data_IF_308328929934
#
_entry.id   IF_308328929934
#
_cell.length_a   1.000
_cell.length_b   1.000
_cell.length_c   1.000
_cell.angle_alpha   90.00
_cell.angle_beta   90.00
_cell.angle_gamma   90.00
#
_symmetry.space_group_name_H-M   'P 1'
#
loop_
_entity.id
_entity.type
_entity.pdbx_description
1 polymer ?
#
# COMPACT_ATOMS: atom_id res chain seq x y z
N UNK A 1 -5.66 -12.23 16.13
CA UNK A 1 -4.99 -11.25 15.74
C UNK A 1 -6.54 -10.52 15.32
N UNK A 2 -6.81 -9.10 15.67
CA UNK A 2 -8.23 -8.74 14.71
C UNK A 2 -7.95 -8.34 13.15
N UNK A 3 -8.62 -8.89 12.68
CA UNK A 3 -8.58 -8.71 11.15
C UNK A 3 -9.27 -7.23 10.35
N UNK A 4 -9.87 -6.90 11.44
CA UNK A 4 -9.88 -5.18 10.94
C UNK A 4 -9.34 -3.88 11.49
N UNK A 5 -9.35 -2.49 11.09
CA UNK A 5 -8.69 -1.81 12.34
C UNK A 5 -9.99 -0.47 11.93
N UNK A 6 -10.17 0.23 12.61
CA UNK A 6 -10.88 1.42 12.62
C UNK A 6 -10.41 3.16 12.72
N UNK A 7 -10.86 3.59 11.74
CA UNK A 7 -10.41 5.46 12.12
C UNK A 7 -11.42 5.89 13.57
N UNK A 8 -10.90 7.01 13.87
CA UNK A 8 -12.02 7.47 14.75
C UNK A 8 -13.38 8.04 14.45
N UNK A 9 -13.35 8.58 12.92
CA UNK A 9 -14.63 8.12 12.82
C UNK A 9 -15.81 7.12 12.20
N UNK A 10 -15.29 6.19 12.85
CA UNK A 10 -16.17 4.71 12.30
C UNK A 10 -15.64 3.74 11.71
N UNK A 11 -15.10 4.51 10.37
CA UNK A 11 -14.87 3.76 9.30
C UNK A 11 -13.79 2.72 9.53
N UNK A 12 -14.41 1.24 8.89
CA UNK A 12 -13.21 0.56 9.31
C UNK A 12 -12.55 -0.25 7.95
N UNK A 13 -11.80 -0.93 8.19
CA UNK A 13 -10.94 -1.70 6.94
C UNK A 13 -10.33 -2.70 7.45
N UNK A 14 -9.70 -3.61 6.52
CA UNK A 14 -9.04 -4.90 7.20
C UNK A 14 -7.49 -4.25 6.94
N UNK A 15 -6.87 -5.57 7.97
CA UNK A 15 -5.36 -5.19 8.46
C UNK A 15 -4.52 -5.58 7.55
N UNK A 16 -4.97 -6.59 6.19
CA UNK A 16 -4.32 -7.08 4.98
C UNK A 16 -5.61 -6.56 3.71
N UNK A 17 -4.61 -4.88 3.28
CA UNK A 17 -5.45 -4.82 2.58
C UNK A 17 -4.74 -5.37 0.82
N UNK A 18 -5.94 -5.81 0.10
CA UNK A 18 -5.76 -6.18 -1.36
C UNK A 18 -4.89 -4.50 -2.24
N UNK A 19 -3.53 -5.29 -2.55
CA UNK A 19 -2.94 -4.18 -3.56
C UNK A 19 -3.38 -4.73 -4.52
N UNK A 20 -3.94 -3.55 -5.53
CA UNK A 20 -4.19 -3.54 -6.78
C UNK A 20 -3.19 -2.91 -8.03
N UNK A 21 -1.96 -2.51 -7.45
CA UNK A 21 -0.96 -2.22 -8.81
C UNK A 21 -0.90 -3.33 -9.27
N UNK A 22 -0.86 -4.52 -8.89
CA UNK A 22 -0.67 -5.66 -10.51
C UNK A 22 -1.49 -5.48 -11.26
N UNK A 23 -2.44 -5.46 -11.37
CA UNK A 23 -3.82 -5.12 -12.56
C UNK A 23 -3.28 -4.03 -13.01
N UNK A 24 -2.75 -3.26 -12.73
CA UNK A 24 -2.58 -1.92 -14.15
C UNK A 24 -1.54 -2.45 -15.59
N UNK A 25 -2.47 -2.01 -16.57
CA UNK A 25 -2.27 -2.77 -17.52
C UNK A 25 -0.67 -2.97 -18.10
N UNK A 26 -0.11 -2.10 -17.03
CA UNK A 26 1.56 -1.69 -17.63
C UNK A 26 2.58 -2.51 -16.52
N UNK A 27 1.86 -3.42 -15.73
CA UNK A 27 2.50 -3.96 -14.51
C UNK A 27 3.20 -4.58 -14.97
N UNK A 28 2.71 -5.85 -16.08
CA UNK A 28 3.55 -6.83 -16.67
C UNK A 28 4.46 -6.16 -17.27
N UNK A 29 5.75 -6.80 -17.77
CA UNK A 29 6.71 -6.55 -18.67
C UNK A 29 6.59 -7.33 -19.76
N UNK A 30 5.37 -8.46 -19.83
CA UNK A 30 5.31 -9.36 -20.47
C UNK A 30 3.87 -10.43 -20.18
N UNK A 31 2.88 -10.37 -20.73
CA UNK A 31 1.57 -10.92 -20.91
C UNK A 31 0.50 -9.70 -20.86
N UNK A 32 -0.84 -10.43 -20.57
CA UNK A 32 -1.95 -9.48 -20.65
C UNK A 32 -2.67 -9.55 -19.45
N UNK A 33 -3.70 -9.29 -18.89
CA UNK A 33 -4.27 -8.87 -17.45
C UNK A 33 -5.90 -9.79 -18.18
N UNK A 34 -6.00 -10.74 -17.25
CA UNK A 34 -7.61 -11.29 -17.61
C UNK A 34 -8.25 -10.57 -16.94
N UNK A 35 -9.00 -10.09 -17.25
CA UNK A 35 -10.02 -8.58 -16.64
C UNK A 35 -11.16 -9.46 -15.25
N UNK A 36 -11.49 -10.86 -16.35
CA UNK A 36 -12.44 -11.76 -15.86
C UNK A 36 -11.88 -12.44 -14.99
N UNK A 37 -10.41 -12.66 -15.16
CA UNK A 37 -9.73 -13.27 -13.63
C UNK A 37 -9.85 -12.16 -12.72
N UNK A 38 -9.32 -11.30 -12.89
CA UNK A 38 -9.25 -10.11 -11.59
C UNK A 38 -10.61 -10.03 -11.11
N UNK A 39 -11.45 -10.00 -11.56
CA UNK A 39 -13.09 -10.01 -10.68
C UNK A 39 -13.47 -11.42 -10.01
N UNK A 40 -13.70 -12.43 -10.69
CA UNK A 40 -13.41 -13.63 -9.96
C UNK A 40 -12.64 -14.16 -8.85
N UNK A 41 -11.31 -13.23 -8.70
CA UNK A 41 -10.45 -13.23 -7.33
C UNK A 41 -11.01 -12.29 -6.77
N UNK A 42 -11.38 -10.87 -7.00
CA UNK A 42 -12.55 -9.81 -5.61
C UNK A 42 -13.59 -10.23 -5.07
N UNK A 43 -14.32 -11.34 -6.38
CA UNK A 43 -15.42 -12.42 -5.20
C UNK A 43 -15.17 -13.05 -4.05
N UNK A 44 -14.04 -14.02 -4.67
CA UNK A 44 -13.83 -14.91 -3.09
C UNK A 44 -12.84 -14.20 -2.51
N UNK A 45 -11.53 -12.84 -2.42
CA UNK A 45 -11.54 -12.65 -1.50
C UNK A 45 -12.93 -12.10 -0.54
N UNK A 46 -13.53 -10.89 -1.08
CA UNK A 46 -14.94 -10.40 -0.47
C UNK A 46 -15.41 -11.49 -0.03
N UNK A 47 -15.32 -13.07 -0.30
CA UNK A 47 -16.37 -14.24 0.33
C UNK A 47 -15.35 -14.54 1.29
N UNK A 48 -13.74 -14.22 1.08
CA UNK A 48 -13.23 -14.52 2.55
C UNK A 48 -13.30 -13.51 3.54
N UNK A 49 -13.73 -12.42 3.69
CA UNK A 49 -13.80 -11.15 4.49
C UNK A 49 -12.26 -10.46 3.89
N UNK A 50 -11.87 -10.12 3.29
CA UNK A 50 -10.82 -9.55 2.83
C UNK A 50 -12.01 -8.31 1.82
N UNK A 51 -12.48 -7.34 2.08
CA UNK A 51 -13.19 -6.41 1.18
C UNK A 51 -12.34 -5.18 1.56
N UNK A 52 -11.14 -4.66 1.72
CA UNK A 52 -10.12 -3.39 1.24
C UNK A 52 -9.58 -3.95 -0.21
N UNK A 53 -9.48 -2.58 -0.38
CA UNK A 53 -9.15 -2.23 -1.52
C UNK A 53 -8.42 -1.55 -1.76
N UNK A 54 -6.81 -1.24 -2.37
CA UNK A 54 -6.19 -0.20 -2.69
C UNK A 54 -5.39 -0.14 -3.62
N UNK A 55 -6.17 1.07 -4.62
CA UNK A 55 -5.49 1.34 -6.45
C UNK A 55 -4.92 2.27 -6.37
N UNK A 56 -5.13 3.54 -6.90
CA UNK A 56 -4.59 5.03 -7.79
C UNK A 56 -5.37 5.61 -8.53
N UNK A 57 -5.69 6.60 -8.86
CA UNK A 57 -5.69 7.05 -10.56
C UNK A 57 -5.05 7.36 -11.26
N UNK A 58 -3.28 6.88 -11.13
CA UNK A 58 -2.85 6.95 -12.36
C UNK A 58 -2.31 4.85 -12.69
N UNK A 59 -2.72 4.04 -11.77
CA UNK A 59 -3.10 2.82 -12.31
C UNK A 59 -4.19 2.19 -13.37
N UNK A 60 -3.39 2.60 -14.27
CA UNK A 60 -4.04 2.23 -15.83
C UNK A 60 -4.98 1.16 -15.91
N UNK A 61 -6.25 0.98 -15.73
CA UNK A 61 -7.76 0.43 -16.16
C UNK A 61 -8.05 -0.03 -14.34
N UNK A 62 -7.37 0.58 -13.52
CA UNK A 62 -7.47 -0.26 -12.68
C UNK A 62 -8.87 0.05 -11.37
N UNK A 63 -8.93 1.40 -11.97
CA UNK A 63 -10.02 2.21 -11.24
C UNK A 63 -11.79 1.54 -11.94
N UNK A 64 -11.50 1.50 -13.45
CA UNK A 64 -12.26 1.11 -13.65
C UNK A 64 -12.63 -0.57 -13.67
N UNK A 65 -11.65 -1.35 -13.05
CA UNK A 65 -11.90 -2.50 -13.04
C UNK A 65 -12.59 -2.79 -11.91
N UNK A 66 -12.49 -1.96 -10.43
CA UNK A 66 -13.21 -1.71 -9.53
C UNK A 66 -14.51 -1.46 -9.92
N UNK A 67 -14.55 -0.67 -10.71
CA UNK A 67 -16.22 -0.20 -10.55
C UNK A 67 -17.21 -1.10 -11.08
N UNK A 68 -16.05 -2.01 -12.36
CA UNK A 68 -16.96 -3.14 -12.79
C UNK A 68 -17.35 -4.50 -11.83
N UNK A 69 -16.61 -4.50 -10.87
CA UNK A 69 -16.61 -5.03 -9.84
C UNK A 69 -18.29 -4.58 -8.90
N UNK A 70 -18.13 -3.34 -8.90
CA UNK A 70 -19.16 -2.83 -8.22
C UNK A 70 -20.54 -3.04 -8.94
N UNK A 71 -20.75 -2.91 -10.07
CA UNK A 71 -21.63 -3.38 -10.75
C UNK A 71 -22.05 -4.41 -10.63
N UNK A 72 -20.70 -5.55 -10.96
CA UNK A 72 -21.20 -6.63 -10.97
C UNK A 72 -22.11 -7.04 -9.06
N UNK A 73 -21.39 -6.73 -8.71
CA UNK A 73 -22.06 -6.37 -7.01
C UNK A 73 -23.49 -5.87 -6.57
N UNK A 74 -24.10 -4.54 -7.29
CA UNK A 74 -25.18 -3.90 -7.63
C UNK A 74 -26.37 -5.21 -8.38
N UNK A 75 -25.59 -6.14 -9.38
CA UNK A 75 -26.80 -6.78 -10.60
C UNK A 75 -26.85 -7.87 -9.23
N UNK A 76 -25.88 -8.53 -8.48
CA UNK A 76 -26.18 -9.38 -7.71
C UNK A 76 -27.21 -9.31 -6.61
N UNK A 77 -28.00 -7.96 -6.26
CA UNK A 77 -28.30 -7.70 -5.21
C UNK A 77 -27.95 -7.58 -4.03
N UNK A 78 -26.27 -7.60 -3.65
CA UNK A 78 -25.46 -8.02 -2.72
C UNK A 78 -25.08 -6.71 -2.57
N UNK A 79 -24.92 -5.33 -3.17
CA UNK A 79 -24.02 -4.19 -2.83
C UNK A 79 -25.01 -3.61 -2.13
N UNK A 80 -24.00 -3.43 -0.98
CA UNK A 80 -23.91 -2.02 0.33
C UNK A 80 -22.64 -1.15 -0.06
N UNK A 81 -22.84 -0.20 0.60
CA UNK A 81 -21.70 0.72 0.03
C UNK A 81 -20.20 0.33 1.38
N UNK A 82 -21.05 -0.13 2.06
CA UNK A 82 -19.95 -0.67 3.17
C UNK A 82 -19.07 -2.20 2.84
N UNK A 83 -19.98 -2.54 1.92
CA UNK A 83 -19.16 -4.10 1.87
C UNK A 83 -18.22 -4.19 1.40
N UNK A 84 -17.35 -3.37 0.49
CA UNK A 84 -16.62 -2.73 -0.21
C UNK A 84 -15.85 -1.62 0.75
N UNK A 85 -14.68 -1.72 0.96
CA UNK A 85 -13.65 -0.33 1.36
C UNK A 85 -13.02 -0.26 -0.08
N UNK A 86 -12.91 1.05 -0.69
CA UNK A 86 -11.84 1.26 -1.73
C UNK A 86 -10.97 2.44 -1.23
N UNK A 87 -9.39 2.14 -1.26
CA UNK A 87 -8.28 3.35 -1.00
C UNK A 87 -7.94 3.50 -2.18
N UNK A 88 -8.50 4.94 -2.74
CA UNK A 88 -7.62 5.26 -4.52
C UNK A 88 -6.58 6.22 -3.49
N UNK A 89 -5.76 7.08 -4.52
CA UNK A 89 -4.80 8.56 -4.59
C UNK A 89 -5.49 9.24 -5.45
N UNK A 90 -4.86 10.19 -4.59
CA UNK A 90 -4.69 11.49 -5.56
C UNK A 90 -3.46 11.70 -5.84
N UNK A 91 -2.77 11.22 -7.15
CA UNK A 91 -1.30 11.26 -7.51
C UNK A 91 -1.33 12.22 -8.75
N UNK A 92 -1.10 13.46 -8.88
CA UNK A 92 -1.33 14.80 -10.00
C UNK A 92 0.02 14.23 -10.61
N UNK A 93 -0.02 14.37 -12.32
CA UNK A 93 1.18 14.49 -13.17
C UNK A 93 2.02 15.52 -12.74
N UNK A 94 3.12 14.80 -12.69
CA UNK A 94 4.58 15.88 -12.18
C UNK A 94 4.42 17.29 -12.56
N UNK A 95 4.49 16.77 -14.41
CA UNK A 95 4.46 17.96 -15.14
C UNK A 95 3.65 19.27 -15.12
N UNK A 96 2.10 18.67 -14.45
CA UNK A 96 1.07 19.30 -13.79
C UNK A 96 1.73 20.30 -12.33
N UNK A 97 2.17 19.58 -11.70
CA UNK A 97 2.88 20.47 -9.79
C UNK A 97 2.95 21.94 -10.33
N UNK A 98 3.55 22.36 -11.15
CA UNK A 98 3.84 24.08 -11.32
C UNK A 98 2.89 24.63 -11.45
N UNK A 99 1.62 24.83 -11.78
CA UNK A 99 0.15 24.86 -12.02
C UNK A 99 -1.11 24.36 -11.76
N UNK A 100 -0.78 23.49 -10.65
CA UNK A 100 -2.35 22.83 -10.37
C UNK A 100 -2.83 23.75 -9.80
N UNK A 101 -4.23 23.41 -9.63
CA UNK A 101 -5.31 24.27 -9.08
C UNK A 101 -6.10 23.53 -8.47
N UNK A 102 -7.41 24.36 -8.25
CA UNK A 102 -8.92 23.38 -7.91
C UNK A 102 -9.26 23.05 -8.18
N UNK A 103 -9.85 23.21 -10.15
CA UNK A 103 -10.15 22.29 -11.30
C UNK A 103 -9.90 21.60 -11.63
N UNK A 104 -8.36 21.12 -11.23
CA UNK A 104 -7.49 20.09 -11.73
C UNK A 104 -7.44 18.88 -10.81
N UNK A 105 -7.62 19.51 -9.40
CA UNK A 105 -8.07 18.34 -8.32
C UNK A 105 -9.39 18.03 -8.19
N UNK A 106 -10.47 18.84 -8.42
CA UNK A 106 -11.85 18.07 -8.57
C UNK A 106 -12.11 17.13 -9.47
N UNK A 107 -11.40 17.91 -10.82
CA UNK A 107 -11.55 16.86 -12.05
C UNK A 107 -11.22 15.50 -12.06
N UNK A 108 -9.86 15.02 -11.06
CA UNK A 108 -9.28 14.07 -10.83
C UNK A 108 -10.03 13.44 -9.88
N UNK A 109 -10.85 13.23 -8.70
CA UNK A 109 -11.60 13.24 -7.55
C UNK A 109 -12.68 12.82 -8.67
N UNK A 110 -13.46 13.73 -9.08
CA UNK A 110 -14.97 13.64 -10.30
C UNK A 110 -14.80 12.11 -11.54
N UNK A 111 -13.29 11.90 -11.75
CA UNK A 111 -12.89 10.99 -12.57
C UNK A 111 -12.82 9.70 -11.82
N UNK A 112 -12.42 9.60 -10.76
CA UNK A 112 -12.22 8.42 -9.80
C UNK A 112 -13.39 7.68 -9.39
N UNK A 113 -14.47 8.83 -8.98
CA UNK A 113 -16.05 8.37 -8.89
C UNK A 113 -16.65 7.82 -9.67
N UNK A 114 -16.32 8.58 -10.96
CA UNK A 114 -17.01 8.35 -12.17
C UNK A 114 -16.39 6.23 -12.55
N UNK A 115 -14.97 6.35 -12.77
CA UNK A 115 -14.20 5.15 -13.08
C UNK A 115 -15.00 4.16 -11.77
N UNK A 116 -15.21 4.24 -10.59
CA UNK A 116 -15.67 2.97 -9.68
C UNK A 116 -16.74 3.21 -10.02
N UNK A 117 -17.56 4.00 -9.84
CA UNK A 117 -18.99 3.84 -9.86
C UNK A 117 -19.29 4.34 -8.94
N UNK A 118 -19.10 5.16 -7.69
CA UNK A 118 -19.23 5.37 -6.14
C UNK A 118 -19.52 6.95 -6.38
N UNK A 119 -20.65 7.40 -5.19
CA UNK A 119 -21.14 8.64 -5.07
C UNK A 119 -19.70 9.46 -4.44
N UNK A 120 -18.97 8.16 -2.92
CA UNK A 120 -17.77 8.86 -2.14
C UNK A 120 -16.70 8.22 -2.41
N UNK A 121 -15.62 8.85 -2.36
CA UNK A 121 -14.59 8.16 -2.24
C UNK A 121 -13.97 7.71 -0.95
N UNK A 122 -13.58 6.09 -0.46
CA UNK A 122 -13.57 5.71 1.23
C UNK A 122 -12.61 6.44 1.56
N UNK A 123 -11.39 6.55 0.99
CA UNK A 123 -10.34 7.20 1.01
C UNK A 123 -8.85 7.74 -0.15
N UNK A 124 -9.06 8.73 -0.05
CA UNK A 124 -7.91 9.57 -1.07
C UNK A 124 -6.64 9.86 -0.33
N UNK A 125 -5.62 9.00 -1.00
CA UNK A 125 -4.47 9.16 -0.35
C UNK A 125 -3.52 9.94 -1.65
N UNK A 126 -3.47 11.36 -1.10
CA UNK A 126 -2.44 12.39 -1.49
C UNK A 126 -1.28 11.74 -1.82
N UNK A 127 -0.43 12.27 -2.91
CA UNK A 127 0.59 12.33 -2.84
C UNK A 127 1.24 13.24 -3.56
N UNK A 128 2.71 13.78 -3.31
CA UNK A 128 3.65 14.68 -4.11
C UNK A 128 4.76 14.19 -4.29
N UNK A 129 5.28 14.82 -5.38
CA UNK A 129 5.98 14.04 -6.23
C UNK A 129 7.61 14.75 -5.63
N UNK A 130 7.61 15.76 -5.43
CA UNK A 130 8.72 17.02 -5.34
C UNK A 130 7.73 17.80 -4.44
N UNK A 131 8.57 17.86 -3.41
CA UNK A 131 8.52 18.99 -2.28
C UNK A 131 9.22 19.95 -2.37
N UNK A 132 10.12 20.03 -3.35
CA UNK A 132 10.41 21.59 -3.59
C UNK A 132 9.67 22.74 -4.80
N UNK A 133 8.29 21.79 -5.18
CA UNK A 133 7.58 22.83 -5.95
C UNK A 133 6.62 23.00 -5.12
N UNK A 134 6.25 24.13 -5.41
CA UNK A 134 5.03 25.19 -4.10
C UNK A 134 3.71 24.38 -4.42
N UNK A 135 2.20 24.60 -3.99
CA UNK A 135 1.36 23.93 -4.54
C UNK A 135 0.53 23.03 -3.77
N UNK A 136 1.66 22.26 -3.25
CA UNK A 136 1.10 20.60 -1.90
C UNK A 136 0.29 21.32 -0.97
N UNK A 137 0.49 21.97 -0.18
CA UNK A 137 -0.40 22.45 0.72
C UNK A 137 -1.71 22.76 0.15
N UNK A 138 -1.50 24.00 -0.57
CA UNK A 138 -3.26 24.35 -1.65
C UNK A 138 -4.27 23.29 -2.19
N UNK A 139 -2.97 21.92 -2.81
CA UNK A 139 -3.96 21.05 -3.07
C UNK A 139 -4.35 20.10 -1.91
N UNK A 140 -4.15 20.20 -0.85
CA UNK A 140 -4.41 19.45 0.27
C UNK A 140 -5.48 20.05 0.97
N UNK A 141 -5.54 21.51 0.86
CA UNK A 141 -6.97 22.32 0.96
C UNK A 141 -8.24 21.47 0.29
N UNK A 142 -7.69 21.79 -0.88
CA UNK A 142 -8.39 21.50 -2.26
C UNK A 142 -9.34 20.12 -1.45
N UNK A 143 -8.49 19.18 -1.63
CA UNK A 143 -8.94 17.66 -1.15
C UNK A 143 -9.95 18.00 0.01
N UNK A 144 -9.45 18.47 0.99
CA UNK A 144 -10.32 18.85 2.32
C UNK A 144 -12.11 19.35 1.71
N UNK A 145 -12.03 20.74 1.07
CA UNK A 145 -13.38 21.22 0.46
C UNK A 145 -13.87 19.84 -0.33
N UNK A 146 -13.28 19.47 -0.76
CA UNK A 146 -14.12 18.02 -1.64
C UNK A 146 -14.57 16.64 -0.28
N UNK A 147 -14.06 17.22 0.55
CA UNK A 147 -14.50 15.88 1.34
C UNK A 147 -15.62 17.31 2.18
N UNK A 148 -15.48 18.56 2.67
CA UNK A 148 -16.68 18.80 3.08
C UNK A 148 -17.97 19.12 2.08
N UNK A 149 -17.85 18.78 1.00
CA UNK A 149 -18.58 18.52 0.00
C UNK A 149 -19.51 16.99 -0.48
N UNK A 150 -18.73 15.94 0.32
CA UNK A 150 -18.98 14.40 0.42
C UNK A 150 -18.65 13.88 -0.67
N UNK A 151 -17.26 14.34 -1.61
CA UNK A 151 -16.98 13.34 -2.46
C UNK A 151 -16.24 12.45 -2.18
N UNK A 152 -15.31 12.75 -1.04
CA UNK A 152 -14.44 11.81 0.08
C UNK A 152 -14.89 11.72 1.15
N UNK A 153 -14.61 10.40 2.18
CA UNK A 153 -15.17 10.44 3.27
C UNK A 153 -13.95 10.56 4.06
N UNK A 154 -12.84 10.33 3.93
CA UNK A 154 -11.51 10.33 4.54
C UNK A 154 -10.47 10.49 3.69
N UNK A 155 -9.64 11.64 4.36
CA UNK A 155 -8.18 11.82 3.37
C UNK A 155 -6.58 10.79 4.33
N UNK A 156 -5.81 10.69 3.75
CA UNK A 156 -4.46 10.15 3.74
C UNK A 156 -3.76 10.81 2.97
N UNK A 157 -2.32 10.31 3.82
CA UNK A 157 -1.61 10.36 2.85
C UNK A 157 -0.43 9.37 2.04
N UNK A 158 0.80 9.63 0.94
CA UNK A 158 0.98 8.42 0.28
C UNK A 158 2.26 8.87 0.60
N UNK A 159 3.54 8.39 0.73
CA UNK A 159 4.81 8.82 0.97
C UNK A 159 5.08 10.22 1.36
N UNK A 160 4.60 10.36 2.69
CA UNK A 160 5.22 11.35 3.01
C UNK A 160 6.10 11.00 4.20
N UNK A 161 7.51 12.32 4.27
CA UNK A 161 8.05 11.79 5.36
C UNK A 161 7.20 12.73 6.63
N UNK A 162 7.97 12.48 7.49
CA UNK A 162 7.49 12.70 9.39
C UNK A 162 7.71 14.49 9.26
N UNK A 163 8.28 15.23 8.62
CA UNK A 163 8.27 16.44 8.16
C UNK A 163 6.92 17.19 7.41
N UNK A 164 7.01 16.17 6.60
CA UNK A 164 5.80 16.92 5.37
C UNK A 164 4.18 16.56 6.11
N UNK A 165 4.23 14.99 6.76
CA UNK A 165 2.91 14.84 7.75
C UNK A 165 2.60 15.32 8.83
N UNK A 166 3.65 15.97 9.50
CA UNK A 166 3.46 17.42 10.50
C UNK A 166 2.97 18.33 10.10
N UNK A 167 3.67 19.01 8.76
CA UNK A 167 3.06 20.23 8.16
C UNK A 167 1.58 20.29 8.06
N UNK A 168 1.24 18.58 7.20
CA UNK A 168 -0.38 18.67 7.31
C UNK A 168 -1.04 18.91 8.37
N UNK A 169 -0.84 17.92 9.45
CA UNK A 169 -1.54 17.62 10.61
C UNK A 169 -1.45 19.12 11.43
N UNK A 170 -0.28 19.60 11.23
CA UNK A 170 -0.65 21.40 12.35
C UNK A 170 -1.09 22.23 11.41
N UNK A 171 -1.49 22.11 9.98
CA UNK A 171 -1.98 23.15 9.65
C UNK A 171 -3.86 22.76 9.30
N UNK A 172 -4.00 21.85 10.16
CA UNK A 172 -5.53 21.50 10.00
C UNK A 172 -5.99 20.43 9.20
N UNK A 173 -5.33 19.51 8.37
CA UNK A 173 -5.99 18.93 7.41
C UNK A 173 -6.02 17.58 8.11
N UNK A 174 -7.05 16.58 7.88
CA UNK A 174 -7.92 15.56 9.17
C UNK A 174 -7.11 14.40 8.33
N UNK A 175 -5.90 14.46 8.67
CA UNK A 175 -4.87 13.36 8.11
C UNK A 175 -5.54 11.95 9.23
N UNK A 176 -6.26 10.69 8.50
CA UNK A 176 -6.05 9.29 9.09
C UNK A 176 -5.31 8.49 8.77
N UNK A 177 -4.54 8.44 8.22
CA UNK A 177 -3.43 7.66 7.19
C UNK A 177 -1.90 8.16 6.61
N UNK A 178 -0.96 7.35 6.69
CA UNK A 178 0.04 7.57 5.46
C UNK A 178 0.69 6.29 4.98
N UNK A 179 0.65 6.23 3.74
CA UNK A 179 0.89 5.13 3.34
C UNK A 179 2.19 4.94 2.87
N UNK A 180 3.18 4.42 3.34
CA UNK A 180 4.60 4.26 3.26
C UNK A 180 5.05 2.52 2.83
N UNK A 181 6.25 3.02 2.49
CA UNK A 181 7.27 1.66 1.68
C UNK A 181 7.87 1.33 3.64
N UNK A 182 7.48 -0.06 3.35
CA UNK A 182 8.11 -0.65 5.13
C UNK A 182 7.95 -1.68 4.84
N UNK A 183 9.02 -2.36 5.32
CA UNK A 183 9.65 -3.97 5.58
C UNK A 183 10.37 -4.74 6.29
N UNK A 184 10.49 -5.98 6.02
CA UNK A 184 11.52 -6.37 7.49
C UNK A 184 12.94 -5.86 7.53
N UNK A 185 13.62 -5.51 5.90
CA UNK A 185 14.67 -4.68 5.78
C UNK A 185 15.30 -3.28 5.53
N UNK A 186 13.76 -2.66 4.49
CA UNK A 186 13.58 -1.51 4.68
C UNK A 186 12.55 -1.22 6.04
N UNK A 187 13.67 -0.54 6.71
CA UNK A 187 13.08 -0.26 8.04
C UNK A 187 13.14 1.31 8.17
N UNK A 188 13.19 2.47 6.93
CA UNK A 188 13.18 4.12 7.30
C UNK A 188 12.26 4.36 8.00
N UNK A 189 10.71 4.05 8.25
CA UNK A 189 9.96 4.28 8.89
C UNK A 189 9.64 4.67 10.38
N UNK A 190 10.98 3.12 11.04
CA UNK A 190 11.03 3.11 12.62
C UNK A 190 11.58 4.43 12.66
N UNK A 191 12.31 5.06 11.86
CA UNK A 191 12.98 6.70 12.84
C UNK A 191 12.21 7.20 13.56
N UNK A 192 10.97 8.00 12.73
CA UNK A 192 10.58 8.85 13.27
C UNK A 192 9.13 8.84 12.78
N UNK A 193 8.57 8.23 11.83
CA UNK A 193 7.52 8.18 10.97
C UNK A 193 6.61 7.42 11.81
N UNK A 194 6.98 5.98 12.42
CA UNK A 194 5.67 5.30 13.41
C UNK A 194 5.42 6.21 14.33
N UNK A 195 6.69 6.78 15.15
CA UNK A 195 6.62 7.12 16.85
C UNK A 195 5.82 8.56 16.74
N UNK A 196 5.58 9.57 15.58
CA UNK A 196 4.93 10.24 14.99
C UNK A 196 3.42 10.22 15.08
N UNK A 197 3.51 9.22 13.99
CA UNK A 197 1.81 8.88 13.38
C UNK A 197 0.78 8.10 14.49
N UNK A 198 1.92 7.25 15.98
CA UNK A 198 1.11 6.47 17.13
C UNK A 198 0.91 7.86 17.82
N UNK A 199 1.60 9.05 18.03
CA UNK A 199 1.24 9.62 19.22
C UNK A 199 -0.12 11.03 18.10
N UNK A 200 -0.06 10.75 17.24
CA UNK A 200 -1.47 12.01 16.51
C UNK A 200 -2.53 10.72 16.10
N UNK A 201 -2.20 9.39 16.48
CA UNK A 201 -3.54 8.23 15.87
C UNK A 201 -3.43 8.80 14.49
N UNK A 202 -2.82 8.28 13.99
CA UNK A 202 -2.47 8.27 12.50
C UNK A 202 -2.04 6.75 12.20
N UNK A 203 -3.18 5.98 11.19
CA UNK A 203 -2.55 4.65 10.44
C UNK A 203 -1.22 5.02 9.59
N UNK A 204 -0.47 4.22 9.75
CA UNK A 204 0.86 4.08 8.78
C UNK A 204 0.27 2.24 8.25
N UNK A 205 0.50 2.74 6.34
CA UNK A 205 -0.41 1.59 5.52
C UNK A 205 0.78 1.47 5.20
N UNK A 206 1.53 -0.21 4.95
CA UNK A 206 2.27 -0.70 4.70
C UNK A 206 2.63 -1.20 3.10
N UNK A 207 3.32 -0.65 2.64
CA UNK A 207 3.82 -1.46 1.06
C UNK A 207 5.10 -2.12 1.07
N UNK A 208 5.30 -2.40 -0.09
CA UNK A 208 6.65 -3.59 0.03
C UNK A 208 6.72 -4.37 0.93
N UNK A 209 6.14 -4.39 1.66
CA UNK A 209 6.16 -5.79 2.95
C UNK A 209 6.98 -7.05 2.62
N UNK A 210 6.41 -6.96 1.58
CA UNK A 210 6.79 -9.29 0.71
C UNK A 210 8.04 -9.15 -0.51
N UNK A 211 8.58 -7.23 -0.64
CA UNK A 211 9.80 -6.82 -1.46
C UNK A 211 9.39 -7.62 -2.90
N UNK A 212 8.23 -6.98 -3.31
CA UNK A 212 7.37 -7.47 -4.37
C UNK A 212 7.55 -9.16 -5.07
N UNK A 213 7.78 -9.78 -4.11
CA UNK A 213 7.55 -11.16 -3.88
C UNK A 213 8.77 -11.87 -3.62
N UNK A 214 9.49 -11.24 -3.29
CA UNK A 214 10.92 -11.97 -3.49
C UNK A 214 11.02 -12.38 -1.87
N UNK A 215 10.41 -11.95 -0.63
CA UNK A 215 9.97 -12.91 0.27
C UNK A 215 9.37 -14.01 0.25
N UNK A 216 10.05 -14.96 -0.26
CA UNK A 216 9.32 -16.59 -0.50
C UNK A 216 10.30 -17.29 -0.62
N UNK A 217 9.68 -18.70 -0.56
CA UNK A 217 10.89 -19.92 0.00
C UNK A 217 11.20 -20.27 -1.33
N UNK A 218 10.68 -19.76 -2.63
CA UNK A 218 10.96 -20.44 -3.99
C UNK A 218 12.33 -19.65 -4.48
N UNK A 219 13.03 -18.10 -3.71
CA UNK A 219 14.17 -17.89 -4.31
C UNK A 219 15.18 -18.20 -3.16
N UNK A 220 15.13 -18.79 -2.26
CA UNK A 220 16.35 -19.40 -1.55
C UNK A 220 16.93 -20.46 -2.24
N UNK A 221 18.10 -20.00 -1.69
CA UNK A 221 19.41 -20.89 -2.90
C UNK A 221 19.36 -20.49 -4.64
N UNK A 222 19.02 -19.96 -4.75
CA UNK A 222 19.06 -18.96 -6.35
C UNK A 222 19.78 -17.64 -6.22
N UNK A 223 20.35 -17.47 -7.63
CA UNK A 223 21.19 -16.88 -8.52
C UNK A 223 19.69 -15.92 -8.73
N UNK A 224 19.94 -14.25 -8.61
CA UNK A 224 19.01 -13.64 -9.47
C UNK A 224 18.85 -13.81 -10.61
N UNK A 225 17.83 -13.84 -11.30
CA UNK A 225 17.45 -13.88 -12.40
C UNK A 225 16.75 -12.64 -13.02
N UNK A 226 16.60 -12.08 -14.15
CA UNK A 226 15.75 -10.89 -15.07
C UNK A 226 14.22 -10.87 -14.49
N UNK A 227 14.01 -9.77 -13.87
CA UNK A 227 12.37 -9.50 -13.34
C UNK A 227 11.32 -9.51 -14.35
N UNK A 228 10.46 -10.30 -13.93
CA UNK A 228 9.38 -10.29 -14.90
C UNK A 228 8.36 -9.38 -14.79
N UNK A 229 8.17 -8.63 -14.03
CA UNK A 229 7.18 -7.37 -13.21
C UNK A 229 7.95 -6.30 -12.85
N UNK A 230 7.45 -4.97 -13.35
CA UNK A 230 7.42 -3.53 -12.73
C UNK A 230 8.31 -3.65 -10.85
N UNK A 231 7.16 -4.84 -10.26
CA UNK A 231 7.43 -4.79 -8.23
C UNK A 231 9.20 -5.06 -8.65
N UNK A 232 9.35 -6.36 -9.22
CA UNK A 232 10.53 -6.78 -9.18
C UNK A 232 11.53 -6.14 -9.70
N UNK A 233 11.84 -5.45 -10.66
CA UNK A 233 12.46 -4.28 -10.94
C UNK A 233 12.49 -3.49 -9.50
N UNK A 234 11.81 -2.64 -9.49
CA UNK A 234 12.03 -1.93 -8.23
C UNK A 234 12.23 -2.58 -6.80
N UNK A 235 11.94 -3.67 -6.59
CA UNK A 235 12.61 -3.98 -5.24
C UNK A 235 13.72 -4.94 -5.20
N UNK A 236 14.49 -5.26 -6.25
CA UNK A 236 15.44 -5.55 -6.69
C UNK A 236 16.49 -4.36 -6.32
N UNK A 237 16.23 -2.85 -6.66
CA UNK A 237 16.67 -2.21 -6.37
C UNK A 237 16.56 -1.18 -4.77
N UNK A 238 15.96 -1.84 -3.88
CA UNK A 238 15.34 -1.38 -2.67
C UNK A 238 16.49 -2.83 -2.44
N UNK A 239 16.26 -4.06 -2.49
CA UNK A 239 17.46 -4.84 -2.02
C UNK A 239 18.88 -4.68 -2.03
N UNK A 240 19.22 -4.41 -3.25
CA UNK A 240 20.19 -3.90 -3.52
C UNK A 240 20.99 -2.69 -2.62
N UNK A 241 20.30 -1.12 -2.56
CA UNK A 241 20.65 -0.07 -1.90
C UNK A 241 20.26 -0.56 -0.05
N UNK A 242 19.82 -1.80 0.46
CA UNK A 242 20.00 -1.81 1.55
C UNK A 242 20.97 -3.19 2.77
N UNK A 243 20.36 -4.51 2.01
CA UNK A 243 21.24 -5.46 1.97
C UNK A 243 21.74 -6.47 1.12
N UNK A 244 21.68 -5.93 -0.21
CA UNK A 244 22.16 -7.07 -1.13
C UNK A 244 21.36 -8.09 -1.28
N UNK A 245 22.24 -8.97 -2.26
CA UNK A 245 21.24 -10.10 -2.94
C UNK A 245 21.79 -11.16 -1.37
N UNK A 246 23.34 -11.13 -1.05
CA UNK A 246 23.62 -12.52 -0.64
C UNK A 246 23.02 -12.40 1.46
N UNK A 247 22.83 -10.73 1.95
CA UNK A 247 22.06 -10.34 2.54
C UNK A 247 20.30 -11.16 2.75
N UNK A 248 19.77 -10.90 1.71
CA UNK A 248 18.40 -11.58 0.91
C UNK A 248 18.23 -12.93 1.74
N UNK A 249 19.32 -13.37 0.63
CA UNK A 249 19.39 -15.26 0.87
C UNK A 249 19.42 -15.03 2.60
N UNK A 250 20.66 -14.58 3.39
CA UNK A 250 20.66 -15.02 4.78
C UNK A 250 19.50 -14.25 5.61
N UNK A 251 18.65 -13.55 5.18
CA UNK A 251 17.28 -13.02 5.36
C UNK A 251 16.44 -14.57 5.11
N UNK A 252 16.42 -14.49 4.31
CA UNK A 252 15.37 -15.92 3.92
C UNK A 252 15.33 -17.15 4.45
N UNK A 253 16.67 -17.36 4.80
CA UNK A 253 16.70 -18.58 5.66
C UNK A 253 15.84 -17.93 7.16
N UNK A 254 16.81 -16.68 7.74
CA UNK A 254 16.18 -17.15 9.06
C UNK A 254 14.78 -16.79 9.01
N UNK A 255 13.84 -16.12 8.29
CA UNK A 255 12.19 -15.79 7.82
C UNK A 255 11.95 -17.40 7.74
N UNK A 256 12.33 -18.16 7.03
CA UNK A 256 11.98 -19.70 7.31
C UNK A 256 12.20 -20.63 8.37
N UNK A 257 13.11 -20.14 9.47
CA UNK A 257 13.85 -20.68 10.22
C UNK A 257 12.87 -20.80 11.22
N UNK A 258 11.95 -19.33 11.31
CA UNK A 258 11.24 -18.96 12.18
C UNK A 258 9.47 -19.41 11.67
N UNK A 259 9.24 -19.48 10.42
CA UNK A 259 8.54 -19.94 9.81
C UNK A 259 7.98 -21.03 9.84
N UNK A 260 8.87 -22.08 9.96
CA UNK A 260 9.04 -23.77 10.10
C UNK A 260 8.13 -23.69 11.78
N UNK A 261 8.63 -23.13 12.88
CA UNK A 261 8.58 -23.16 14.16
C UNK A 261 7.24 -22.70 14.49
N UNK A 262 6.23 -22.50 13.31
CA UNK A 262 4.83 -21.91 13.42
C UNK A 262 3.80 -22.19 12.31
N UNK A 263 4.48 -23.48 12.03
CA UNK A 263 3.82 -23.92 10.51
C UNK A 263 3.09 -22.96 9.59
N UNK A 264 4.00 -21.90 9.32
CA UNK A 264 3.32 -20.49 8.29
C UNK A 264 4.29 -20.33 7.08
N UNK A 265 4.51 -19.47 5.99
CA UNK A 265 5.35 -19.33 5.55
C UNK A 265 6.51 -17.97 6.02
N UNK A 266 7.31 -17.90 4.85
CA UNK A 266 8.12 -16.94 4.97
C UNK A 266 7.41 -15.33 4.81
N UNK A 267 6.51 -15.33 3.99
CA UNK A 267 5.56 -14.30 3.41
C UNK A 267 4.53 -13.92 5.22
N UNK A 268 4.24 -15.05 5.64
CA UNK A 268 3.04 -14.86 6.60
C UNK A 268 4.30 -13.94 7.85
N UNK A 269 5.35 -14.26 8.37
CA UNK A 269 6.10 -14.20 9.20
C UNK A 269 6.34 -12.54 9.41
N UNK A 270 7.25 -12.05 7.98
CA UNK A 270 7.04 -10.67 7.09
C UNK A 270 6.08 -10.11 7.55
N UNK A 271 4.71 -10.30 7.11
CA UNK A 271 3.15 -9.55 7.20
C UNK A 271 3.41 -9.32 8.84
N UNK A 272 3.43 -10.49 9.46
CA UNK A 272 3.00 -10.58 10.90
C UNK A 272 4.11 -9.79 12.01
N UNK A 273 5.21 -9.64 11.54
CA UNK A 273 6.24 -8.66 11.65
C UNK A 273 5.98 -6.99 11.53
N UNK A 274 5.77 -6.75 10.70
CA UNK A 274 4.99 -5.27 10.39
C UNK A 274 3.59 -5.20 11.07
N UNK A 275 2.57 -5.76 10.97
CA UNK A 275 1.51 -5.35 11.47
C UNK A 275 1.78 -5.35 13.27
N UNK A 276 2.86 -5.77 13.54
CA UNK A 276 2.98 -5.29 15.03
C UNK A 276 3.68 -4.43 15.85
N UNK A 277 3.86 -3.34 14.33
CA UNK A 277 4.56 -2.19 14.51
C UNK A 277 3.98 -1.35 15.40
N UNK A 278 3.87 -0.18 15.90
CA UNK A 278 3.59 0.89 16.49
C UNK A 278 2.85 1.27 15.18
N UNK A 279 1.62 2.36 15.35
CA UNK A 279 0.98 2.63 14.16
C UNK A 279 0.30 2.01 13.52
N UNK A 280 0.87 0.80 12.67
CA UNK A 280 0.48 0.49 11.83
C UNK A 280 -0.71 -0.65 11.44
N UNK A 281 -1.45 0.36 10.61
CA UNK A 281 -3.35 -0.10 10.53
C UNK A 281 -2.89 -1.13 9.85
N UNK A 282 -2.27 -1.28 8.45
CA UNK A 282 -2.53 -2.15 7.61
C UNK A 282 -1.20 -2.77 6.44
N UNK A 283 -1.08 -3.94 6.06
CA UNK A 283 -0.67 -3.96 5.18
C UNK A 283 -1.38 -4.12 3.89
N UNK A 284 -0.48 -3.24 2.53
CA UNK A 284 -0.91 -3.96 0.96
C UNK A 284 -0.11 -5.19 0.82
N UNK A 285 -0.70 -6.21 0.45
CA UNK A 285 -0.28 -7.51 -0.31
C UNK A 285 -1.21 -7.49 -1.65
N UNK A 286 -0.46 -7.64 -3.08
CA UNK A 286 -0.63 -7.88 -4.51
C UNK A 286 -1.89 -9.52 -4.67
N UNK A 287 -3.02 -8.78 -4.78
CA UNK A 287 -4.48 -9.64 -5.23
C UNK A 287 -3.80 -10.81 -6.54
N UNK A 288 -2.72 -10.49 -7.19
CA UNK A 288 -2.74 -10.83 -8.37
C UNK A 288 -1.37 -11.49 -8.84
N UNK A 289 -1.12 -12.23 -9.12
CA UNK A 289 0.28 -12.52 -9.64
C UNK A 289 -0.14 -13.41 -11.23
N UNK A 290 0.85 -12.01 -12.22
CA UNK A 290 0.50 -12.40 -13.43
C UNK A 290 0.75 -14.08 -14.29
N UNK A 291 1.93 -14.61 -13.72
CA UNK A 291 2.75 -15.70 -13.37
C UNK A 291 1.39 -17.39 -13.29
N UNK A 292 0.79 -17.16 -12.14
CA UNK A 292 0.00 -18.00 -11.40
C UNK A 292 -1.32 -17.79 -11.05
N UNK A 293 -1.61 -16.67 -11.72
CA UNK A 293 -3.18 -16.18 -10.89
C UNK A 293 -3.48 -15.82 -9.66
N UNK A 294 -4.51 -15.79 -9.10
CA UNK A 294 -5.02 -14.86 -7.86
C UNK A 294 -4.14 -15.67 -6.76
N UNK A 295 -2.89 -14.52 -5.99
CA UNK A 295 -2.40 -15.02 -4.74
C UNK A 295 -2.75 -15.71 -3.76
N UNK A 296 -3.85 -16.92 -3.80
CA UNK A 296 -4.42 -17.61 -2.95
C UNK A 296 -3.16 -17.95 -1.59
N UNK A 297 -2.28 -18.17 -2.60
CA UNK A 297 -0.85 -19.05 -1.16
C UNK A 297 -0.26 -17.82 -0.17
N UNK A 298 -1.02 -16.82 -0.47
CA UNK A 298 -0.18 -15.45 0.50
C UNK A 298 -0.70 -14.95 1.51
N UNK A 299 -2.12 -15.44 1.56
CA UNK A 299 -2.49 -15.25 2.51
C UNK A 299 -2.88 -15.80 3.67
N UNK A 300 -2.88 -15.19 4.97
CA UNK A 300 -2.39 -15.81 5.65
C UNK A 300 -4.07 -16.24 6.39
N UNK A 301 -4.43 -18.02 6.18
CA UNK A 301 -5.44 -18.45 6.31
C UNK A 301 -5.86 -18.82 8.19
N UNK A 302 -4.08 -19.12 8.80
CA UNK A 302 -4.43 -19.48 9.74
C UNK A 302 -3.78 -18.34 10.73
N UNK A 303 -4.64 -18.00 11.80
CA UNK A 303 -4.35 -17.48 12.67
C UNK A 303 -3.00 -17.83 13.03
N UNK A 304 -1.96 -16.46 13.73
CA UNK A 304 -0.87 -16.31 14.50
C UNK A 304 -1.12 -16.69 15.63
N UNK A 305 -0.39 -17.75 16.63
CA UNK A 305 -1.05 -17.83 18.40
C UNK A 305 -0.38 -16.81 19.04
N UNK A 306 -1.66 -16.33 20.13
CA UNK A 306 -1.33 -15.54 20.89
C UNK A 306 0.00 -15.14 21.62
N UNK A 307 0.55 -13.93 21.57
CA UNK A 307 2.16 -13.02 21.65
C UNK A 307 2.21 -13.92 22.45
N UNK A 308 3.82 -14.25 22.18
CA UNK A 308 5.14 -15.16 23.37
C UNK A 308 5.16 -13.37 23.76
N UNK A 309 5.62 -13.56 25.04
CA UNK A 309 6.30 -12.17 26.48
C UNK A 309 7.11 -11.25 25.11
N UNK A 310 7.13 -9.56 24.84
CA UNK A 310 8.07 -9.13 24.80
C UNK A 310 9.70 -9.56 25.20
N UNK A 311 10.39 -10.19 24.65
CA UNK A 311 11.97 -10.10 25.15
C UNK A 311 12.42 -9.22 24.81
N UNK A 312 13.11 -8.12 25.91
CA UNK A 312 14.21 -7.36 25.58
C UNK A 312 15.14 -7.12 24.47
N UNK A 313 15.27 -5.75 24.13
CA UNK A 313 16.44 -4.92 23.44
C UNK A 313 17.81 -6.20 22.50
N UNK A 314 17.52 -6.24 21.70
CA UNK A 314 18.50 -6.58 20.77
C UNK A 314 19.27 -4.93 20.25
N UNK A 315 20.64 -5.09 20.36
CA UNK A 315 21.48 -4.10 20.10
C UNK A 315 21.22 -3.75 18.42
N UNK A 316 20.97 -2.42 18.29
CA UNK A 316 20.61 -1.17 16.66
C UNK A 316 22.29 -1.67 16.39
N UNK A 317 22.04 -2.10 14.71
CA UNK A 317 23.24 -1.94 14.09
C UNK A 317 23.48 -0.72 13.51
N UNK A 318 24.72 0.62 13.44
CA UNK A 318 24.87 1.77 13.32
C UNK A 318 24.64 1.60 11.72
N UNK A 319 23.26 2.00 11.39
CA UNK A 319 23.41 2.29 10.08
C UNK A 319 23.65 4.21 9.43
N UNK A 320 24.67 3.87 8.23
CA UNK A 320 25.16 5.31 8.00
C UNK A 320 24.41 6.47 7.65
N UNK A 321 24.22 7.64 7.70
CA UNK A 321 23.32 8.16 7.67
C UNK A 321 23.50 8.77 6.40
N UNK A 322 22.52 7.95 5.47
CA UNK A 322 22.36 8.59 3.86
C UNK A 322 20.84 9.46 4.31
N UNK A 323 20.86 10.79 3.66
CA UNK A 323 19.64 11.64 3.47
C UNK A 323 19.58 10.60 2.17
N UNK A 324 17.86 10.61 2.36
CA UNK A 324 17.02 10.33 1.01
C UNK A 324 17.08 11.41 0.30
N UNK A 325 17.98 11.29 -0.67
CA UNK A 325 17.53 12.24 -1.81
C UNK A 325 17.00 10.70 -3.07
N UNK A 326 15.59 11.46 -3.36
CA UNK A 326 14.39 10.91 -3.97
C UNK A 326 15.33 10.18 -4.99
N UNK A 327 14.60 9.89 -6.00
CA UNK A 327 15.54 8.64 -7.24
C UNK A 327 15.98 9.92 -8.18
N UNK A 328 17.64 9.40 -8.12
CA UNK A 328 18.42 10.57 -9.41
C UNK A 328 17.75 10.72 -10.57
N UNK A 329 17.80 12.05 -11.15
CA UNK A 329 17.57 12.40 -12.51
C UNK A 329 18.13 11.59 -13.51
N UNK A 330 16.80 10.75 -14.22
CA UNK A 330 17.02 9.97 -15.09
C UNK A 330 16.34 8.55 -14.94
N UNK A 331 16.11 8.35 -13.91
CA UNK A 331 15.03 6.91 -13.91
C UNK A 331 13.76 7.45 -13.34
N UNK A 332 12.78 7.52 -14.51
CA UNK A 332 11.56 7.12 -14.42
C UNK A 332 10.86 6.31 -13.39
N UNK A 333 10.76 7.05 -11.97
CA UNK A 333 10.41 6.47 -11.14
C UNK A 333 8.74 5.97 -11.33
N UNK A 334 8.84 4.78 -11.64
CA UNK A 334 7.46 3.90 -11.93
C UNK A 334 7.17 3.21 -10.43
N UNK A 335 6.39 3.83 -10.10
CA UNK A 335 4.89 3.07 -9.25
C UNK A 335 4.57 1.61 -9.63
#
# INVERSE_FOLDING_TARGET
MEQKNQFKNGYTFNRIINGCWQLSSEHCLQGHLDVRDALRAFHMLVDQGFTTFDCADIYTGVEEIIGEFVNELKRDGNYREDRIQVHTKFVPDKSVLPTINRAYTERIVDRSLMRMHREALDLVQFHWWDFSIPGMMDTAFDLVRLQEKGKIRNIGMCNMDTERLKMMVEAGIPVVSNQAQYSVFDRRPERTLLDYSAAHGIYTFCYGTLAGGFLDERYMGKVYEAPETRSQVKYMQIIEDSLGWDGMQKLLVLLRDIAGKYGVSVANVAVQYILRQKSVGAVMVGTWNPTCGPCSSTFPTRTWPPSAPSSTSTPRPRASATSWSGPRPGTRASF
#
